data_IF_022074930411
#
_entry.id   IF_022074930411
#
_cell.length_a   1.000
_cell.length_b   1.000
_cell.length_c   1.000
_cell.angle_alpha   90.00
_cell.angle_beta   90.00
_cell.angle_gamma   90.00
#
_symmetry.space_group_name_H-M   'P 1'
#
loop_
_entity.id
_entity.type
_entity.pdbx_description
1 polymer ?
#
# COMPACT_ATOMS: atom_id res chain seq x y z
N UNK A 1 -7.44 22.98 -10.21
CA UNK A 1 -6.38 23.22 -9.90
C UNK A 1 -5.70 21.77 -9.68
N UNK A 2 -4.56 21.31 -10.08
CA UNK A 2 -3.87 20.23 -9.90
C UNK A 2 -3.98 19.67 -8.25
N UNK A 3 -4.14 18.58 -8.00
CA UNK A 3 -3.75 17.80 -6.70
C UNK A 3 -2.44 18.30 -6.60
N UNK A 4 -1.69 18.31 -5.66
CA UNK A 4 -0.76 18.60 -4.69
C UNK A 4 0.10 17.60 -4.26
N UNK A 5 0.39 17.00 -5.29
CA UNK A 5 1.08 15.02 -5.08
C UNK A 5 1.88 15.55 -3.63
N UNK A 6 1.80 15.04 -2.82
CA UNK A 6 3.34 14.77 -2.06
C UNK A 6 4.42 13.45 -2.36
N UNK A 7 4.16 12.44 -2.74
CA UNK A 7 4.49 11.60 -2.90
C UNK A 7 4.25 10.52 -3.30
N UNK A 8 4.93 9.39 -4.20
CA UNK A 8 4.48 8.10 -5.38
C UNK A 8 5.02 6.79 -4.58
N UNK A 9 4.24 6.13 -4.15
CA UNK A 9 4.50 4.59 -3.56
C UNK A 9 4.07 3.47 -4.51
N UNK A 10 5.20 2.73 -4.98
CA UNK A 10 5.39 1.54 -5.68
C UNK A 10 5.27 0.27 -5.03
N UNK A 11 3.98 -0.31 -4.84
CA UNK A 11 4.06 -1.63 -4.30
C UNK A 11 4.34 -2.79 -5.04
N UNK A 12 5.28 -3.39 -4.52
CA UNK A 12 5.44 -4.98 -5.20
C UNK A 12 4.13 -6.20 -4.64
N UNK A 13 3.82 -7.02 -5.58
CA UNK A 13 2.69 -7.59 -5.16
C UNK A 13 2.87 -9.22 -5.67
N UNK A 14 2.09 -9.69 -5.61
CA UNK A 14 1.67 -11.02 -6.36
C UNK A 14 0.34 -10.58 -7.59
N UNK A 15 0.23 -11.55 -8.76
CA UNK A 15 -0.91 -11.27 -9.45
C UNK A 15 -1.89 -10.91 -8.56
N UNK A 16 -2.08 -12.75 -7.47
CA UNK A 16 -3.26 -12.83 -6.76
C UNK A 16 -4.04 -12.09 -5.37
N UNK A 17 -2.60 -11.42 -4.73
CA UNK A 17 -2.88 -10.55 -4.28
C UNK A 17 -3.59 -9.25 -4.71
N UNK A 18 -3.15 -8.15 -5.80
CA UNK A 18 -3.60 -7.82 -6.60
C UNK A 18 -5.60 -7.95 -6.93
N UNK A 19 -5.70 -8.79 -7.22
CA UNK A 19 -7.39 -9.17 -7.19
C UNK A 19 -7.79 -9.23 -5.79
N UNK A 20 -7.37 -9.68 -5.00
CA UNK A 20 -8.03 -9.61 -3.40
C UNK A 20 -7.74 -8.34 -3.29
N UNK A 21 -6.90 -7.42 -3.90
CA UNK A 21 -6.96 -6.15 -3.40
C UNK A 21 -8.53 -5.28 -4.17
N UNK A 22 -8.56 -5.44 -5.48
CA UNK A 22 -9.82 -5.14 -6.39
C UNK A 22 -10.97 -5.55 -5.66
N UNK A 23 -10.62 -7.06 -4.91
CA UNK A 23 -12.15 -7.38 -4.21
C UNK A 23 -12.09 -6.44 -3.13
N UNK A 24 -11.34 -6.49 -2.07
CA UNK A 24 -11.80 -5.72 -0.76
C UNK A 24 -11.70 -4.42 -1.32
N UNK A 25 -11.18 -3.63 -2.27
CA UNK A 25 -11.44 -2.30 -2.25
C UNK A 25 -13.15 -1.79 -3.14
N UNK A 26 -13.59 -2.85 -4.21
CA UNK A 26 -14.95 -3.23 -4.30
C UNK A 26 -15.85 -3.52 -3.36
N UNK A 27 -15.67 -4.01 -2.22
CA UNK A 27 -16.44 -4.50 -1.43
C UNK A 27 -16.59 -3.81 0.02
N UNK A 28 -15.13 -2.94 0.28
CA UNK A 28 -15.23 -2.83 1.66
C UNK A 28 -14.92 -1.42 1.61
N UNK A 29 -14.42 -0.91 -0.35
CA UNK A 29 -14.00 0.77 -0.06
C UNK A 29 -12.71 0.81 0.22
N UNK A 30 -11.91 -0.09 0.71
CA UNK A 30 -10.28 -0.41 1.08
C UNK A 30 -9.46 -1.69 1.04
N UNK A 31 -8.59 -1.69 0.41
CA UNK A 31 -7.27 -2.87 0.59
C UNK A 31 -6.62 -2.26 1.62
N UNK A 32 -6.05 -3.23 1.95
CA UNK A 32 -4.38 -3.13 3.18
C UNK A 32 -3.32 -3.55 3.30
N UNK A 33 -2.30 -3.55 3.31
CA UNK A 33 -1.38 -4.20 3.09
C UNK A 33 -0.49 -3.92 4.42
N UNK A 34 0.07 -5.20 4.48
CA UNK A 34 1.63 -5.23 5.85
C UNK A 34 2.70 -5.06 4.78
N UNK A 35 3.85 -4.34 5.75
CA UNK A 35 4.99 -4.77 4.72
C UNK A 35 6.12 -4.63 5.86
N UNK A 36 7.22 -5.37 5.87
CA UNK A 36 8.03 -5.30 7.06
C UNK A 36 9.13 -3.88 6.45
N UNK A 37 8.69 -3.07 5.55
CA UNK A 37 9.72 -1.72 5.63
C UNK A 37 8.96 -0.46 6.28
N UNK A 38 8.96 -0.43 7.71
CA UNK A 38 8.53 0.63 7.93
C UNK A 38 8.75 1.64 8.16
N UNK A 39 10.15 1.80 8.16
CA UNK A 39 10.53 2.73 7.88
C UNK A 39 10.78 3.61 6.85
N UNK A 40 9.66 2.92 5.03
CA UNK A 40 9.80 3.56 4.37
C UNK A 40 8.71 3.72 4.60
N UNK A 41 7.39 3.43 5.36
CA UNK A 41 5.95 4.15 5.07
C UNK A 41 6.16 5.52 6.45
N UNK A 42 7.09 5.63 7.63
CA UNK A 42 7.09 6.61 8.06
C UNK A 42 7.30 7.95 7.35
N UNK A 43 8.74 7.78 6.37
CA UNK A 43 9.12 8.83 5.88
C UNK A 43 7.48 9.30 4.71
N UNK A 44 6.81 8.28 4.45
CA UNK A 44 5.75 8.83 3.74
C UNK A 44 5.03 9.52 4.22
N UNK A 45 4.47 8.81 5.69
CA UNK A 45 3.94 9.25 6.51
C UNK A 45 4.51 11.16 6.62
N UNK A 46 5.92 11.31 7.07
CA UNK A 46 6.03 12.71 7.66
C UNK A 46 5.51 13.68 5.81
N UNK A 47 6.18 13.09 5.01
CA UNK A 47 5.43 13.98 3.60
C UNK A 47 4.58 14.11 3.50
N UNK A 48 3.44 13.57 3.75
CA UNK A 48 2.01 13.59 3.98
C UNK A 48 1.32 14.31 5.17
N UNK A 49 2.52 14.72 5.92
CA UNK A 49 1.87 15.39 7.24
C UNK A 49 1.97 17.07 7.12
N UNK A 50 2.98 17.36 6.09
CA UNK A 50 3.44 18.65 5.65
C UNK A 50 2.16 19.32 4.45
N UNK A 51 0.63 18.10 4.02
CA UNK A 51 -0.17 18.88 3.60
C UNK A 51 -0.07 18.06 1.68
N UNK A 52 -1.00 17.15 1.40
CA UNK A 52 -0.95 16.40 0.07
C UNK A 52 -1.31 14.84 0.11
N UNK A 53 -1.65 14.56 -1.04
CA UNK A 53 -1.96 13.54 -0.99
C UNK A 53 -0.61 12.30 -1.67
N UNK A 54 -0.76 10.74 -1.69
CA UNK A 54 0.00 10.15 -2.57
C UNK A 54 -0.52 9.06 -3.50
N UNK A 55 -0.02 8.94 -4.63
CA UNK A 55 -0.60 8.01 -5.46
C UNK A 55 0.33 6.20 -5.13
N UNK A 56 -0.49 5.23 -4.95
CA UNK A 56 -0.04 4.40 -4.57
C UNK A 56 -0.15 3.24 -6.07
N UNK A 57 1.34 2.89 -6.64
CA UNK A 57 1.07 1.98 -8.17
C UNK A 57 1.97 0.64 -7.59
N UNK A 58 0.43 -0.58 -7.74
CA UNK A 58 1.14 -1.83 -7.79
C UNK A 58 2.01 -2.32 -9.30
N UNK A 59 2.85 -2.71 -8.65
CA UNK A 59 3.50 -3.89 -9.60
C UNK A 59 3.65 -4.81 -9.72
N UNK A 60 3.46 -5.96 -10.08
CA UNK A 60 3.07 -7.46 -10.65
C UNK A 60 4.45 -7.98 -10.85
N UNK A 61 5.80 -8.45 -10.63
CA UNK A 61 6.82 -8.87 -11.27
C UNK A 61 6.74 -10.67 -11.77
N UNK A 62 5.86 -11.04 -12.06
CA UNK A 62 5.85 -11.99 -13.04
C UNK A 62 4.81 -11.56 -14.07
N UNK A 63 4.27 -10.47 -14.52
CA UNK A 63 4.24 -10.05 -15.56
C UNK A 63 4.95 -9.34 -16.73
N UNK A 64 5.73 -8.98 -16.52
CA UNK A 64 6.83 -8.24 -17.93
C UNK A 64 8.10 -8.28 -17.93
N UNK A 65 8.96 -7.69 -18.04
CA UNK A 65 10.89 -7.62 -17.91
C UNK A 65 11.26 -6.35 -18.29
N UNK A 66 10.05 -5.46 -17.40
CA UNK A 66 10.19 -3.77 -16.79
C UNK A 66 9.10 -3.56 -15.44
N UNK A 67 9.78 -3.75 -14.21
CA UNK A 67 8.75 -3.24 -13.50
C UNK A 67 7.28 -3.07 -14.12
N UNK A 68 6.35 -3.43 -14.43
CA UNK A 68 4.93 -2.49 -15.08
C UNK A 68 3.84 -2.53 -13.62
N UNK A 69 3.11 -0.82 -13.26
CA UNK A 69 2.32 -1.06 -12.83
C UNK A 69 1.11 -1.41 -13.60
N UNK A 70 0.35 -1.95 -12.48
CA UNK A 70 -0.72 -2.44 -13.28
C UNK A 70 -2.26 -2.03 -12.47
N UNK A 71 -1.68 -1.41 -11.49
CA UNK A 71 -2.46 -0.84 -11.16
C UNK A 71 -2.42 0.27 -10.68
N UNK A 72 -3.96 1.70 -10.42
CA UNK A 72 -2.86 2.57 -9.34
C UNK A 72 -4.06 2.58 -8.82
N UNK A 73 -4.02 3.44 -7.54
CA UNK A 73 -4.79 3.77 -6.38
C UNK A 73 -4.18 5.10 -5.89
N UNK A 74 -5.18 4.90 -4.25
CA UNK A 74 -4.42 6.88 -3.17
C UNK A 74 -4.31 5.80 -2.16
N UNK A 75 -3.36 6.04 -1.60
CA UNK A 75 -2.77 6.23 -0.34
C UNK A 75 -4.32 6.67 0.48
N UNK A 76 -4.82 5.63 1.32
CA UNK A 76 -6.10 6.17 1.99
C UNK A 76 -5.33 6.14 3.90
N UNK A 77 -4.65 5.66 4.36
CA UNK A 77 -4.02 5.43 5.31
C UNK A 77 -3.21 4.67 5.82
N UNK A 78 -2.09 4.83 6.71
CA UNK A 78 -0.70 4.62 7.45
C UNK A 78 -0.97 4.24 8.66
N UNK A 79 -0.87 3.03 9.22
CA UNK A 79 -0.35 2.49 10.45
C UNK A 79 0.93 2.61 10.55
N UNK A 80 1.78 2.84 11.32
CA UNK A 80 3.30 2.61 11.33
C UNK A 80 4.00 2.46 13.10
N UNK A 81 2.61 2.21 14.05
CA UNK A 81 3.52 2.30 15.25
C UNK A 81 2.83 0.64 15.07
N UNK A 82 3.15 -0.43 15.05
CA UNK A 82 3.07 -1.52 15.00
C UNK A 82 3.84 -1.93 16.63
N UNK A 83 3.41 -2.58 17.98
CA UNK A 83 3.65 -2.81 18.85
C UNK A 83 4.42 -4.31 18.33
N UNK A 84 5.81 -4.42 18.98
CA UNK A 84 6.63 -5.56 18.52
C UNK A 84 6.41 -6.84 19.41
N UNK A 85 5.79 -6.94 20.20
CA UNK A 85 5.10 -8.36 20.85
C UNK A 85 3.53 -8.24 21.31
N UNK A 86 3.20 -7.57 20.39
CA UNK A 86 1.39 -7.70 20.48
C UNK A 86 1.17 -9.24 19.84
N UNK A 87 0.02 -10.06 20.69
CA UNK A 87 -0.65 -10.93 19.97
C UNK A 87 -1.78 -10.24 18.83
N UNK A 88 -1.93 -11.62 18.32
CA UNK A 88 -2.60 -11.21 16.62
C UNK A 88 -4.34 -10.55 17.21
N UNK A 89 -4.79 -10.69 18.48
CA UNK A 89 -6.04 -10.06 18.87
C UNK A 89 -5.65 -8.55 18.78
N UNK A 90 -4.57 -8.29 19.27
CA UNK A 90 -3.93 -6.60 19.75
C UNK A 90 -3.59 -5.95 19.03
N UNK A 91 -3.11 -7.13 17.25
CA UNK A 91 -2.77 -6.51 16.36
C UNK A 91 -4.01 -5.84 15.61
N UNK A 92 -5.13 -6.97 15.62
CA UNK A 92 -6.46 -6.59 14.97
C UNK A 92 -7.61 -5.68 15.58
N UNK A 93 -6.85 -5.45 16.44
CA UNK A 93 -7.96 -4.42 17.89
C UNK A 93 -7.02 -2.67 16.80
N UNK A 94 -5.99 -2.92 17.23
CA UNK A 94 -4.98 -1.59 16.63
C UNK A 94 -5.41 -1.17 15.27
N UNK A 95 -5.12 -2.27 14.42
CA UNK A 95 -5.77 -2.12 12.72
C UNK A 95 -7.39 -1.55 12.60
N UNK A 96 -8.20 -2.37 13.85
CA UNK A 96 -9.36 -1.83 13.53
C UNK A 96 -9.53 -0.18 13.36
N UNK A 97 -8.97 0.45 14.93
CA UNK A 97 -8.62 1.52 14.92
C UNK A 97 -8.57 2.51 14.30
N UNK A 98 -7.16 2.15 13.72
CA UNK A 98 -6.26 3.15 12.65
C UNK A 98 -7.25 2.68 11.17
N UNK A 99 -7.70 1.81 10.46
CA UNK A 99 -8.43 1.46 9.41
C UNK A 99 -10.23 1.87 9.34
N UNK A 100 -10.32 1.53 10.59
CA UNK A 100 -12.15 1.86 10.54
C UNK A 100 -12.74 0.25 10.02
N UNK A 101 -11.94 -0.45 9.96
CA UNK A 101 -12.75 -1.91 9.16
C UNK A 101 -11.90 -2.70 10.02
N UNK A 102 -12.81 -4.07 9.89
CA UNK A 102 -12.39 -5.43 10.10
C UNK A 102 -11.12 -5.53 9.33
N UNK A 103 -9.83 -6.37 9.83
CA UNK A 103 -9.21 -6.97 9.60
C UNK A 103 -9.21 -7.72 8.48
N UNK A 104 -9.93 -8.70 8.40
CA UNK A 104 -10.19 -9.93 7.50
C UNK A 104 -10.97 -9.45 6.47
N UNK A 105 -11.53 -8.77 6.22
CA UNK A 105 -12.10 -7.96 5.22
C UNK A 105 -11.44 -7.19 4.13
N UNK A 106 -10.40 -6.40 4.82
CA UNK A 106 -9.62 -5.68 3.80
C UNK A 106 -8.02 -5.87 3.53
N UNK A 107 -7.77 -6.65 5.03
CA UNK A 107 -5.82 -7.04 4.58
C UNK A 107 -5.72 -7.99 3.44
N UNK A 108 -4.97 -7.55 2.07
CA UNK A 108 -4.53 -8.22 1.58
C UNK A 108 -3.40 -9.24 1.89
N UNK A 109 -3.20 -10.06 0.89
CA UNK A 109 -2.07 -11.19 1.30
C UNK A 109 -2.57 -12.39 1.67
N UNK A 110 -2.11 -13.65 1.31
CA UNK A 110 -2.47 -15.16 1.39
C UNK A 110 -2.01 -15.37 2.69
N UNK A 111 -0.39 -15.12 3.07
CA UNK A 111 0.13 -15.15 4.21
C UNK A 111 -0.05 -14.42 5.26
N UNK A 112 -1.13 -13.14 5.32
CA UNK A 112 -1.17 -12.31 6.33
C UNK A 112 -1.20 -12.91 8.03
N UNK A 113 -1.71 -14.35 8.28
CA UNK A 113 -1.84 -14.50 9.88
C UNK A 113 -0.40 -15.41 10.02
N UNK A 114 0.57 -15.85 9.04
CA UNK A 114 1.42 -16.25 9.35
C UNK A 114 2.49 -15.05 9.51
N UNK A 115 2.51 -14.09 8.27
CA UNK A 115 3.57 -12.91 8.76
C UNK A 115 3.28 -11.57 9.27
N UNK A 116 1.88 -11.57 10.06
CA UNK A 116 1.53 -10.05 10.73
C UNK A 116 2.58 -10.13 11.76
N UNK A 117 3.39 -10.89 12.26
CA UNK A 117 4.41 -10.47 13.11
C UNK A 117 5.81 -9.95 13.09
N UNK A 118 5.79 -10.05 11.58
CA UNK A 118 7.05 -9.42 10.81
C UNK A 118 6.50 -8.28 10.57
N UNK A 119 4.97 -7.84 10.41
CA UNK A 119 4.72 -6.23 9.58
C UNK A 119 5.59 -5.31 10.77
N UNK A 120 5.59 -4.62 9.91
CA UNK A 120 6.48 -3.41 10.71
C UNK A 120 5.36 -2.32 10.64
N UNK A 121 4.56 -1.73 9.47
CA UNK A 121 3.49 -1.33 9.20
C UNK A 121 2.54 -1.56 7.82
N UNK A 122 1.63 -1.14 7.92
CA UNK A 122 0.52 -1.30 7.22
C UNK A 122 -0.20 0.18 6.12
N UNK A 123 -0.37 0.02 4.75
CA UNK A 123 -0.57 1.05 3.89
C UNK A 123 -2.13 0.41 3.27
N UNK A 124 -2.50 1.68 3.65
CA UNK A 124 -4.27 1.28 3.28
C UNK A 124 -4.73 1.93 1.80
N UNK A 125 -4.92 1.42 1.00
CA UNK A 125 -5.24 1.71 -0.42
C UNK A 125 -6.63 1.53 -0.76
N UNK A 126 -7.39 2.85 -1.58
CA UNK A 126 -8.83 3.44 -2.21
C UNK A 126 -8.50 3.52 -3.51
N UNK A 127 -9.37 3.22 -4.53
CA UNK A 127 -9.89 4.17 -5.47
C UNK A 127 -9.13 3.58 -6.54
N UNK A 128 -8.49 2.08 -6.16
CA UNK A 128 -8.08 1.07 -7.33
C UNK A 128 -8.85 0.76 -8.46
N UNK A 129 -7.86 1.25 -9.61
CA UNK A 129 -8.04 0.73 -11.17
C UNK A 129 -6.57 0.23 -11.97
N UNK A 130 -7.39 -0.24 -12.67
CA UNK A 130 -6.31 -0.74 -13.66
C UNK A 130 -5.47 0.12 -14.43
N UNK A 131 -3.75 -0.22 -14.41
CA UNK A 131 -3.15 0.98 -14.91
C UNK A 131 -1.73 0.03 -15.99
N UNK A 132 -2.15 -0.68 -16.67
CA UNK A 132 -1.32 -2.01 -17.25
C UNK A 132 -0.18 -1.70 -18.12
N UNK A 133 -0.28 -0.16 -18.52
CA UNK A 133 0.82 0.59 -19.88
C UNK A 133 1.62 1.50 -19.01
N UNK A 134 1.87 1.62 -18.32
CA UNK A 134 2.74 2.41 -17.48
C UNK A 134 3.62 1.33 -16.70
N UNK A 135 5.48 2.08 -16.93
CA UNK A 135 6.32 1.92 -16.10
C UNK A 135 6.94 2.39 -14.95
N UNK A 136 7.37 1.58 -13.69
CA UNK A 136 8.20 2.53 -13.01
C UNK A 136 9.17 3.44 -13.50
N UNK A 137 10.01 3.41 -14.53
CA UNK A 137 11.05 4.42 -15.09
C UNK A 137 10.00 5.38 -15.99
N UNK A 138 9.14 4.75 -16.20
CA UNK A 138 8.12 6.50 -16.80
C UNK A 138 7.38 7.32 -15.75
N UNK A 139 6.83 6.68 -14.57
CA UNK A 139 6.57 7.50 -13.30
C UNK A 139 7.27 8.22 -12.81
N UNK A 140 8.80 7.95 -12.38
CA UNK A 140 9.98 8.53 -12.27
C UNK A 140 9.81 9.72 -13.28
N UNK A 141 9.92 9.26 -14.44
CA UNK A 141 10.34 10.45 -15.68
C UNK A 141 9.11 11.37 -15.07
N UNK A 142 7.92 11.31 -15.04
CA UNK A 142 7.16 12.08 -15.22
C UNK A 142 6.85 13.25 -14.02
N UNK A 143 7.53 12.71 -13.20
CA UNK A 143 7.19 13.17 -11.79
C UNK A 143 8.56 13.82 -10.85
N UNK A 144 9.12 14.25 -11.99
CA UNK A 144 10.24 15.03 -11.13
C UNK A 144 10.23 15.93 -10.01
N UNK A 145 10.90 15.71 -9.01
CA UNK A 145 11.12 16.11 -8.03
C UNK A 145 9.78 15.70 -6.77
N UNK A 146 9.12 14.98 -7.20
CA UNK A 146 8.05 14.22 -6.13
C UNK A 146 9.15 12.70 -5.98
N UNK A 147 8.94 12.62 -4.45
CA UNK A 147 9.77 11.27 -4.26
C UNK A 147 8.90 9.81 -4.65
N UNK A 148 9.72 9.13 -5.18
CA UNK A 148 9.20 7.88 -5.59
C UNK A 148 9.46 6.61 -4.79
N UNK A 149 8.89 6.08 -3.72
CA UNK A 149 9.43 4.89 -2.80
C UNK A 149 8.92 3.81 -3.44
N UNK A 150 9.52 2.49 -3.01
CA UNK A 150 9.48 1.51 -3.55
C UNK A 150 9.40 0.46 -1.98
N UNK A 151 8.25 -0.58 -2.25
CA UNK A 151 8.22 -1.37 -1.29
C UNK A 151 7.84 -2.59 -1.65
N UNK A 152 8.27 -3.35 -1.02
CA UNK A 152 7.35 -5.05 -0.84
C UNK A 152 6.38 -4.70 -0.09
N UNK A 153 5.27 -5.38 -0.41
CA UNK A 153 3.94 -5.38 0.38
C UNK A 153 3.77 -7.38 0.79
N UNK A 154 2.93 -7.78 1.71
CA UNK A 154 2.74 -8.99 1.85
C UNK A 154 1.41 -9.52 2.32
#
# INVERSE_FOLDING_TARGET
>A
MAERRAAILVGMVRSEDLAAAYTAVHNHGLAVFGTTEGMTLRKLAEALSGGGEALFYFCAPDIAPQRVAVALGRVAGLWTDIPEEARSEEIKEGFAKAFGKCWDDVVVGKEREVLFQFWEAYVGVKALKPHPEVTVARIREENPGIPVLEVLLG
#
